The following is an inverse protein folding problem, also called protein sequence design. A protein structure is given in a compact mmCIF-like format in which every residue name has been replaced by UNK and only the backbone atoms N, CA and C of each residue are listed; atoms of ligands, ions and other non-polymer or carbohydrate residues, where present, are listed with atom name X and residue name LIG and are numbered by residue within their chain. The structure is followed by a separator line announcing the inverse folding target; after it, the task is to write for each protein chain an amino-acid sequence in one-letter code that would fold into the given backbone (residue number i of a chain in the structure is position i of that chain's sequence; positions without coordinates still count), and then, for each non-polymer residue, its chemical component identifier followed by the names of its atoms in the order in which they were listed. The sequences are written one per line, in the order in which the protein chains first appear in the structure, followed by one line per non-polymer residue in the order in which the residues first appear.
data_IF_198566840745
#
_entry.id   IF_198566840745
#
_cell.length_a   1.000
_cell.length_b   1.000
_cell.length_c   1.000
_cell.angle_alpha   90.00
_cell.angle_beta   90.00
_cell.angle_gamma   90.00
#
_symmetry.space_group_name_H-M   'P 1'
#
loop_
_entity.id
_entity.type
_entity.pdbx_description
1 polymer ?
#
# COMPACT_ATOMS: atom_id res chain seq x y z
N UNK A 1 -7.85 -3.60 -3.94
CA UNK A 1 -7.58 -4.89 -2.94
C UNK A 1 -8.44 -4.51 -1.84
N UNK A 2 -9.22 -5.58 -1.39
CA UNK A 2 -10.12 -5.29 0.37
C UNK A 2 -10.19 -5.78 1.22
N UNK A 3 -8.63 -5.49 1.40
CA UNK A 3 -8.21 -6.19 2.85
C UNK A 3 -8.35 -5.69 4.29
N UNK A 4 -8.87 -5.35 4.82
CA UNK A 4 -8.94 -4.38 5.96
C UNK A 4 -7.59 -4.58 6.69
N UNK A 5 -7.30 -2.98 6.98
CA UNK A 5 -6.04 -2.03 6.82
C UNK A 5 -5.45 -1.82 5.68
N UNK A 6 -5.28 -2.50 4.26
CA UNK A 6 -4.66 -1.93 3.52
C UNK A 6 -5.89 -0.35 3.24
N UNK A 7 -4.81 0.81 2.81
CA UNK A 7 -5.46 2.26 2.63
C UNK A 7 -5.06 2.84 1.32
N UNK A 8 -4.33 1.75 0.35
CA UNK A 8 -4.20 2.30 -0.90
C UNK A 8 -3.59 1.17 -1.73
N UNK A 9 -3.06 1.56 -3.24
CA UNK A 9 -2.16 0.71 -4.00
C UNK A 9 -2.20 1.79 -4.58
N UNK A 10 -0.60 1.41 -5.34
CA UNK A 10 0.25 2.34 -6.20
C UNK A 10 1.32 1.20 -7.18
N UNK A 11 1.35 1.94 -8.26
CA UNK A 11 2.96 1.60 -8.68
C UNK A 11 3.59 2.09 -8.03
N UNK A 12 5.01 1.21 -8.02
CA UNK A 12 6.25 1.58 -7.59
C UNK A 12 7.08 1.00 -8.53
N UNK A 13 8.95 1.27 -7.73
CA UNK A 13 9.96 0.82 -8.10
C UNK A 13 10.47 0.38 -6.83
N UNK A 14 10.79 -1.25 -6.54
CA UNK A 14 11.06 -2.24 -5.29
C UNK A 14 12.46 -2.53 -6.01
N UNK A 15 13.60 -2.17 -5.31
CA UNK A 15 15.02 -2.57 -6.11
C UNK A 15 15.14 -2.23 -7.65
N UNK A 16 14.99 -0.70 -8.04
CA UNK A 16 14.47 -0.76 -9.50
C UNK A 16 13.75 -1.66 -10.28
N UNK A 17 13.12 -2.23 -9.81
CA UNK A 17 11.70 -3.10 -10.83
C UNK A 17 10.70 -2.82 -10.47
N UNK A 18 9.83 -2.86 -11.76
CA UNK A 18 8.23 -2.17 -11.38
C UNK A 18 7.53 -2.97 -10.38
N UNK A 19 7.07 -2.38 -9.08
CA UNK A 19 5.89 -3.02 -8.68
C UNK A 19 4.92 -2.69 -8.04
N UNK A 20 4.04 -3.34 -7.74
CA UNK A 20 2.86 -2.84 -6.76
C UNK A 20 3.29 -2.42 -5.25
N UNK A 21 2.86 -1.05 -5.17
CA UNK A 21 2.70 -0.63 -3.53
C UNK A 21 1.71 -0.96 -3.30
N UNK A 22 1.56 -1.82 -1.71
CA UNK A 22 0.31 -1.50 -0.79
C UNK A 22 0.67 -0.97 0.33
N UNK A 23 -0.06 -0.18 0.39
CA UNK A 23 0.01 1.23 1.43
C UNK A 23 -0.99 0.97 2.45
N UNK A 24 -0.75 0.47 3.20
CA UNK A 24 -1.17 0.26 5.28
C UNK A 24 -1.04 1.11 6.13
N UNK A 25 -2.36 1.27 6.96
CA UNK A 25 -2.23 2.80 7.92
C UNK A 25 -1.44 2.26 9.36
N UNK A 26 -0.79 0.92 9.25
CA UNK A 26 0.25 0.31 10.01
C UNK A 26 0.24 -0.95 9.39
N UNK A 27 1.66 -1.24 9.48
CA UNK A 27 1.89 -2.62 9.13
C UNK A 27 2.42 -3.46 10.71
N UNK A 28 1.92 -4.96 10.28
CA UNK A 28 1.84 -5.42 11.31
C UNK A 28 2.18 -7.26 10.70
N UNK A 29 2.57 -7.87 11.59
CA UNK A 29 2.66 -9.23 11.09
C UNK A 29 1.53 -9.75 10.48
N UNK A 30 0.51 -10.21 11.09
CA UNK A 30 -0.87 -10.30 10.55
C UNK A 30 -1.57 -9.52 8.97
N UNK A 31 -1.44 -8.26 9.58
CA UNK A 31 -1.66 -7.75 7.54
C UNK A 31 -0.97 -8.27 6.66
N UNK A 32 0.79 -8.15 7.07
CA UNK A 32 1.30 -8.44 6.07
C UNK A 32 1.70 -10.16 5.31
N UNK A 33 0.95 -11.39 6.34
CA UNK A 33 0.71 -12.38 6.17
C UNK A 33 -0.18 -12.81 5.20
N UNK A 34 -1.34 -11.62 5.38
CA UNK A 34 -2.83 -11.81 4.18
C UNK A 34 -2.68 -11.31 3.15
N UNK A 35 -1.63 -10.10 2.90
CA UNK A 35 -1.17 -9.51 1.91
C UNK A 35 -0.34 -10.28 0.74
N UNK A 36 -1.18 -10.78 -0.24
CA UNK A 36 -0.08 -11.68 -1.38
C UNK A 36 1.32 -11.01 -1.36
N UNK A 37 2.22 -11.20 -1.59
CA UNK A 37 4.03 -11.17 -1.87
C UNK A 37 3.67 -10.75 -3.67
N UNK A 38 3.04 -11.06 -4.09
CA UNK A 38 2.78 -11.16 -5.23
C UNK A 38 1.84 -10.99 -6.14
N UNK A 39 1.12 -9.72 -6.86
CA UNK A 39 -0.20 -9.78 -8.23
C UNK A 39 0.14 -10.06 -9.26
N UNK A 40 -0.89 -10.72 -10.05
CA UNK A 40 -0.24 -10.70 -11.87
C UNK A 40 1.18 -10.80 -11.87
N UNK A 41 2.19 -11.86 -11.43
CA UNK A 41 3.53 -11.31 -12.07
C UNK A 41 4.05 -10.23 -11.22
N UNK A 42 3.78 -9.32 -11.05
CA UNK A 42 4.15 -8.34 -10.41
C UNK A 42 4.55 -8.48 -8.45
N UNK A 43 5.52 -7.92 -8.14
CA UNK A 43 6.06 -8.04 -6.70
C UNK A 43 5.34 -6.62 -6.07
N UNK A 44 4.92 -7.62 -4.66
CA UNK A 44 4.29 -6.44 -3.99
C UNK A 44 5.42 -6.41 -2.70
N UNK A 45 4.85 -4.86 -2.88
CA UNK A 45 6.01 -3.89 -1.33
C UNK A 45 4.92 -3.26 -0.54
N UNK A 46 5.17 -3.93 0.97
CA UNK A 46 4.34 -3.43 1.80
C UNK A 46 4.60 -2.46 2.91
N UNK A 47 4.18 -0.91 2.33
CA UNK A 47 4.57 0.43 3.25
C UNK A 47 3.50 1.04 4.12
N UNK A 48 4.03 1.19 5.47
CA UNK A 48 3.51 1.68 6.09
C UNK A 48 2.76 3.12 6.07
N UNK A 49 2.11 3.61 5.72
CA UNK A 49 1.55 5.35 5.67
C UNK A 49 1.09 6.01 6.06
N UNK A 50 0.64 5.79 7.52
CA UNK A 50 -0.46 5.81 8.11
C UNK A 50 -1.75 5.70 7.49
N UNK A 51 -2.71 6.63 7.72
CA UNK A 51 -4.03 6.63 6.94
C UNK A 51 -3.85 8.00 5.94
N UNK A 52 -4.71 7.89 5.18
CA UNK A 52 -4.69 8.82 4.22
C UNK A 52 -6.02 9.94 4.18
N UNK A 53 -5.80 11.16 4.16
CA UNK A 53 -6.57 12.10 4.29
C UNK A 53 -6.99 13.36 3.56
N UNK A 54 -8.17 13.44 3.01
CA UNK A 54 -8.13 14.72 2.61
C UNK A 54 -7.39 15.77 3.04
N UNK A 55 -6.51 16.70 1.84
CA UNK A 55 -6.45 18.15 2.46
C UNK A 55 -7.25 19.09 2.29
N UNK A 56 -7.61 19.39 2.84
CA UNK A 56 -8.04 21.09 3.11
C UNK A 56 -7.83 21.87 1.91
N UNK A 57 -8.56 21.66 0.71
CA UNK A 57 -8.20 22.78 -0.13
C UNK A 57 -8.17 24.50 -0.03
N UNK A 58 -8.79 24.79 1.37
CA UNK A 58 -8.74 25.74 1.81
C UNK A 58 -9.65 26.78 0.72
N UNK A 59 -10.90 27.63 1.69
CA UNK A 59 -11.29 28.63 0.61
C UNK A 59 -10.46 29.76 0.38
N UNK A 60 -10.26 29.87 -0.94
CA UNK A 60 -9.71 31.28 -0.89
C UNK A 60 -10.65 32.10 -1.20
#
# INVERSE_FOLDING_TARGET
MSIPGVVGTGLGKCDDDLCIVVFVAKKTPELSDRIPSELEGYRVDIRESGRFEARDPGMD
#
